data_IF_109825825594
#
_entry.id   IF_109825825594
#
_cell.length_a   1.000
_cell.length_b   1.000
_cell.length_c   1.000
_cell.angle_alpha   90.00
_cell.angle_beta   90.00
_cell.angle_gamma   90.00
#
_symmetry.space_group_name_H-M   'P 1'
#
loop_
_entity.id
_entity.type
_entity.pdbx_description
1 polymer ?
#
# COMPACT_ATOMS: atom_id res chain seq x y z
N UNK A 1 20.06 -58.58 -54.90
CA UNK A 1 19.56 -58.68 -53.68
C UNK A 1 20.12 -57.65 -52.53
N UNK A 2 19.60 -56.79 -52.92
CA UNK A 2 20.01 -55.62 -51.36
C UNK A 2 18.75 -54.89 -51.11
N UNK A 3 18.29 -55.33 -49.68
CA UNK A 3 17.56 -54.92 -48.73
C UNK A 3 17.60 -53.41 -48.99
N UNK A 4 16.76 -52.22 -49.29
CA UNK A 4 17.05 -50.47 -48.75
C UNK A 4 16.04 -50.71 -47.48
N UNK A 5 16.25 -50.09 -46.41
CA UNK A 5 16.21 -49.80 -45.40
C UNK A 5 15.36 -48.36 -45.25
N UNK A 6 14.03 -48.46 -45.53
CA UNK A 6 13.70 -47.19 -45.33
C UNK A 6 13.22 -46.30 -43.38
N UNK A 7 14.61 -45.38 -43.12
CA UNK A 7 14.00 -44.95 -41.84
C UNK A 7 13.27 -43.53 -41.86
N UNK A 8 11.97 -44.11 -41.56
CA UNK A 8 11.58 -42.86 -41.57
C UNK A 8 11.68 -42.18 -40.23
N UNK A 9 12.22 -40.69 -40.49
CA UNK A 9 12.66 -39.83 -39.37
C UNK A 9 11.01 -39.16 -39.10
N UNK A 10 10.43 -39.23 -38.08
CA UNK A 10 9.30 -38.46 -37.14
C UNK A 10 10.00 -37.37 -36.71
N UNK A 11 9.55 -36.44 -37.03
CA UNK A 11 9.54 -34.95 -37.01
C UNK A 11 8.83 -34.66 -35.58
N UNK A 12 9.26 -35.12 -34.78
CA UNK A 12 7.93 -35.06 -33.65
C UNK A 12 8.23 -33.04 -33.39
N UNK A 13 6.90 -32.23 -34.09
CA UNK A 13 6.88 -31.06 -34.19
C UNK A 13 6.31 -30.95 -32.63
N UNK A 14 6.98 -30.58 -31.48
CA UNK A 14 6.88 -30.07 -30.34
C UNK A 14 5.75 -29.23 -30.20
N UNK A 15 4.49 -28.56 -30.58
CA UNK A 15 4.09 -27.23 -30.35
C UNK A 15 4.24 -26.83 -28.94
N UNK A 16 5.00 -26.08 -28.67
CA UNK A 16 4.58 -25.38 -27.00
C UNK A 16 3.59 -24.55 -27.78
N UNK A 17 2.55 -24.71 -26.97
CA UNK A 17 1.49 -23.90 -26.42
C UNK A 17 1.68 -23.20 -25.70
N UNK A 18 2.29 -21.46 -26.42
CA UNK A 18 2.13 -20.61 -25.33
C UNK A 18 1.04 -20.45 -24.77
N UNK A 19 0.51 -20.49 -24.09
CA UNK A 19 -0.79 -20.23 -23.35
C UNK A 19 -0.56 -18.93 -22.88
N UNK A 20 -1.29 -18.28 -23.40
CA UNK A 20 -1.60 -16.62 -22.86
C UNK A 20 -2.16 -17.06 -21.72
N UNK A 21 -0.99 -16.81 -20.58
CA UNK A 21 -2.07 -16.71 -19.59
C UNK A 21 -3.02 -15.81 -19.20
N UNK A 22 -4.49 -15.83 -19.33
CA UNK A 22 -5.48 -14.94 -19.41
C UNK A 22 -5.10 -15.03 -17.95
N UNK A 23 -4.88 -14.11 -17.10
CA UNK A 23 -5.09 -13.75 -15.87
C UNK A 23 -6.70 -13.53 -15.56
N UNK A 24 -7.12 -14.48 -14.04
CA UNK A 24 -8.58 -14.62 -14.31
C UNK A 24 -9.15 -13.44 -13.73
N UNK A 25 -10.19 -13.71 -14.21
CA UNK A 25 -11.52 -12.54 -13.94
C UNK A 25 -12.64 -12.58 -13.39
N UNK A 26 -12.79 -12.21 -11.99
CA UNK A 26 -13.40 -11.98 -11.01
C UNK A 26 -14.49 -11.00 -10.81
N UNK A 27 -15.82 -11.43 -11.16
CA UNK A 27 -16.88 -10.08 -11.12
C UNK A 27 -17.19 -9.76 -9.44
N UNK A 28 -16.86 -8.49 -8.88
CA UNK A 28 -16.39 -8.09 -7.91
C UNK A 28 -17.73 -7.16 -7.49
N UNK A 29 -18.68 -7.47 -7.01
CA UNK A 29 -19.87 -6.15 -6.60
C UNK A 29 -19.19 -5.04 -5.66
N UNK A 30 -19.30 -4.15 -5.10
CA UNK A 30 -19.23 -3.27 -4.46
C UNK A 30 -20.14 -2.56 -3.57
N UNK A 31 -20.55 -2.15 -2.48
CA UNK A 31 -21.27 -1.17 -1.77
C UNK A 31 -21.11 -0.02 -1.39
N UNK A 32 -21.68 0.72 -1.47
CA UNK A 32 -21.36 2.11 -1.18
C UNK A 32 -21.40 2.38 0.39
N UNK A 33 -20.42 3.02 1.08
CA UNK A 33 -20.39 3.72 2.18
C UNK A 33 -20.69 5.09 1.99
N UNK A 34 -21.70 5.61 3.47
CA UNK A 34 -21.50 6.74 3.64
C UNK A 34 -20.56 7.75 3.38
N UNK A 35 -20.15 9.17 2.63
CA UNK A 35 -19.72 9.91 2.45
C UNK A 35 -18.48 10.61 3.75
N UNK A 36 -17.56 10.37 3.81
CA UNK A 36 -16.82 11.37 4.97
C UNK A 36 -17.00 12.85 5.04
N UNK A 37 -17.38 13.09 6.16
CA UNK A 37 -18.04 14.40 6.15
C UNK A 37 -17.02 15.36 5.79
N UNK A 38 -16.33 15.37 5.82
CA UNK A 38 -14.85 16.50 5.30
C UNK A 38 -14.71 17.00 3.91
N UNK A 39 -15.53 15.89 2.94
CA UNK A 39 -15.63 16.26 1.46
C UNK A 39 -14.73 15.06 0.94
N UNK A 40 -13.90 14.58 1.65
CA UNK A 40 -13.04 13.44 0.70
C UNK A 40 -11.35 14.05 1.15
N UNK A 41 -10.08 12.94 0.84
CA UNK A 41 -9.16 12.96 1.55
C UNK A 41 -8.14 12.76 0.35
N UNK A 42 -7.60 13.03 -0.25
CA UNK A 42 -6.54 12.82 -0.81
C UNK A 42 -4.75 12.32 -0.38
N UNK A 43 -4.25 11.47 -0.73
CA UNK A 43 -3.07 10.99 0.14
C UNK A 43 -2.72 11.00 1.84
N UNK A 44 -4.18 10.02 2.36
CA UNK A 44 -4.39 10.05 3.68
C UNK A 44 -3.68 8.82 3.98
N UNK A 45 -3.47 8.22 5.02
CA UNK A 45 -3.38 6.57 5.32
C UNK A 45 -4.18 6.34 6.56
N UNK A 46 -4.15 4.61 6.44
CA UNK A 46 -5.49 4.07 6.83
C UNK A 46 -4.82 2.67 7.30
N UNK A 47 -5.79 2.51 8.64
CA UNK A 47 -5.45 0.47 9.18
C UNK A 47 -7.26 0.72 9.72
N UNK A 48 -7.30 -0.65 10.09
CA UNK A 48 -8.25 -1.07 10.79
C UNK A 48 -7.82 -1.31 12.38
N UNK A 49 -8.25 -1.63 13.39
CA UNK A 49 -8.40 -1.40 14.77
C UNK A 49 -9.61 -1.46 15.40
N UNK A 50 -9.90 -2.80 16.22
CA UNK A 50 -10.91 -3.20 16.73
C UNK A 50 -12.55 -3.00 16.09
N UNK A 51 -12.20 -3.81 14.61
CA UNK A 51 -13.01 -3.57 14.48
C UNK A 51 -14.40 -2.42 12.96
N UNK A 52 -12.91 -1.42 13.26
CA UNK A 52 -13.57 -0.28 12.67
C UNK A 52 -11.95 0.35 11.88
N UNK A 53 -12.63 1.11 10.58
CA UNK A 53 -11.40 1.97 10.06
C UNK A 53 -10.99 2.80 10.44
N UNK A 54 -10.01 3.19 11.06
CA UNK A 54 -9.47 4.66 11.44
C UNK A 54 -7.76 5.48 10.07
N UNK A 55 -8.58 6.40 10.02
CA UNK A 55 -7.97 7.45 8.67
C UNK A 55 -7.49 8.40 9.34
N UNK A 56 -6.17 8.61 8.73
CA UNK A 56 -5.48 9.89 8.86
C UNK A 56 -4.85 10.88 7.92
N UNK A 57 -4.78 12.66 8.29
CA UNK A 57 -4.52 13.10 7.60
C UNK A 57 -4.80 13.07 6.02
N UNK A 58 -3.93 13.83 5.21
CA UNK A 58 -4.37 13.86 3.45
C UNK A 58 -4.48 15.04 3.57
N UNK A 59 -4.79 15.57 2.28
CA UNK A 59 -4.91 16.72 1.43
C UNK A 59 -6.66 17.02 1.50
N UNK A 60 -7.22 18.04 1.68
CA UNK A 60 -8.13 17.90 1.37
C UNK A 60 -8.98 18.88 0.17
N UNK A 61 -10.03 18.93 -0.01
CA UNK A 61 -10.54 19.68 -1.24
C UNK A 61 -10.42 20.99 -1.43
N UNK A 62 -10.30 21.84 -0.39
CA UNK A 62 -9.07 23.14 -0.56
C UNK A 62 -7.81 23.15 -1.00
N UNK A 63 -7.06 21.75 -1.04
CA UNK A 63 -5.79 22.13 -1.32
C UNK A 63 -5.06 21.61 0.38
N UNK A 64 -5.66 21.87 1.23
CA UNK A 64 -5.06 21.98 2.80
C UNK A 64 -4.64 20.71 3.48
N UNK A 65 -3.79 20.54 3.84
CA UNK A 65 -3.41 19.43 4.82
C UNK A 65 -3.98 19.23 5.86
N UNK A 66 -4.49 18.12 6.72
CA UNK A 66 -5.43 17.70 8.02
C UNK A 66 -4.21 16.74 8.67
N UNK A 67 -4.32 16.93 10.30
CA UNK A 67 -3.77 15.43 11.23
C UNK A 67 -5.15 15.25 11.73
N UNK A 68 -6.33 15.49 10.95
CA UNK A 68 -7.31 14.96 12.03
C UNK A 68 -7.14 13.11 11.61
N UNK A 69 -7.96 12.55 12.79
CA UNK A 69 -8.04 11.15 12.83
C UNK A 69 -9.15 10.98 13.06
N UNK A 70 -9.72 10.67 11.89
CA UNK A 70 -11.01 9.83 11.58
C UNK A 70 -11.71 8.26 11.83
N UNK A 71 -12.51 8.01 12.37
CA UNK A 71 -13.00 6.73 12.80
C UNK A 71 -14.56 5.96 11.70
N UNK A 72 -13.98 5.53 11.10
CA UNK A 72 -15.19 4.86 10.71
C UNK A 72 -15.67 3.44 11.08
N UNK A 73 -17.02 3.34 11.17
CA UNK A 73 -17.81 2.25 11.78
C UNK A 73 -18.82 1.94 10.85
N UNK A 74 -18.35 0.25 10.31
CA UNK A 74 -19.67 -0.46 9.22
C UNK A 74 -20.30 -0.62 9.91
N UNK A 75 -20.78 -1.03 11.11
CA UNK A 75 -21.85 -1.53 11.23
C UNK A 75 -23.14 -0.50 11.62
N UNK A 76 -22.72 0.65 11.16
CA UNK A 76 -23.46 1.74 11.83
C UNK A 76 -23.81 3.05 10.23
N UNK A 77 -22.33 2.21 9.31
CA UNK A 77 -22.43 2.87 8.02
C UNK A 77 -22.20 4.35 8.24
N UNK A 78 -21.22 4.96 9.47
CA UNK A 78 -21.08 6.10 9.91
C UNK A 78 -19.72 7.14 10.25
N UNK A 79 -18.91 8.08 10.52
CA UNK A 79 -17.93 8.71 10.40
C UNK A 79 -18.31 9.48 12.05
N UNK A 80 -16.76 9.47 12.27
CA UNK A 80 -17.00 10.60 13.57
C UNK A 80 -15.29 10.68 13.59
N UNK A 81 -15.07 12.21 13.79
CA UNK A 81 -13.52 12.37 14.39
C UNK A 81 -13.39 12.59 15.29
N UNK A 82 -12.05 11.37 15.47
CA UNK A 82 -11.87 11.66 16.72
C UNK A 82 -11.14 12.11 17.41
N UNK A 83 -9.74 12.55 16.89
CA UNK A 83 -9.03 13.31 17.41
C UNK A 83 -8.22 14.14 17.01
N UNK A 84 -7.01 14.72 17.08
CA UNK A 84 -6.44 15.29 16.29
C UNK A 84 -4.79 15.43 16.17
N UNK A 85 -3.63 14.66 15.63
CA UNK A 85 -2.60 14.45 16.16
C UNK A 85 -2.00 16.06 16.86
N UNK A 86 -1.29 15.71 17.59
CA UNK A 86 -0.83 17.35 18.39
C UNK A 86 0.92 17.73 17.76
N UNK A 87 0.96 17.19 16.46
CA UNK A 87 1.86 17.21 15.63
C UNK A 87 1.32 18.30 14.03
N UNK A 88 2.41 18.34 13.28
CA UNK A 88 1.62 19.12 11.99
C UNK A 88 0.81 17.91 11.18
N UNK A 89 -0.34 18.83 10.53
CA UNK A 89 -0.92 18.64 9.26
C UNK A 89 -0.05 17.93 8.22
N UNK A 90 -0.84 17.35 8.02
CA UNK A 90 0.07 16.11 6.97
C UNK A 90 -0.25 15.10 5.56
N UNK A 91 0.03 15.00 4.80
CA UNK A 91 0.23 13.51 4.06
C UNK A 91 1.21 12.53 3.83
N UNK A 92 0.62 11.35 3.22
CA UNK A 92 1.52 10.49 2.58
C UNK A 92 2.42 10.22 4.12
N UNK A 93 1.91 9.98 5.33
CA UNK A 93 1.66 9.75 6.67
C UNK A 93 2.24 7.89 6.78
N UNK A 94 2.67 7.60 7.40
CA UNK A 94 2.36 5.97 7.68
C UNK A 94 1.19 5.93 9.17
N UNK A 95 0.34 4.83 8.82
CA UNK A 95 -0.10 4.33 10.20
C UNK A 95 -0.30 2.51 9.94
N UNK A 96 -0.25 2.46 11.25
CA UNK A 96 -0.33 0.53 11.71
C UNK A 96 -0.64 0.55 12.46
N UNK A 97 -1.46 -0.94 13.66
CA UNK A 97 -1.94 -0.96 14.49
C UNK A 97 -1.30 -2.10 15.08
N UNK A 98 -1.12 -2.61 15.96
CA UNK A 98 -0.37 -3.79 16.98
C UNK A 98 -1.58 -4.26 17.59
N UNK A 99 -2.40 -3.87 17.24
CA UNK A 99 -3.78 -4.52 18.07
C UNK A 99 -4.22 -4.20 19.57
N UNK A 100 -3.40 -3.17 19.83
CA UNK A 100 -3.59 -2.59 20.86
C UNK A 100 -3.67 -1.08 20.86
N UNK A 101 -2.85 -0.33 19.87
CA UNK A 101 -3.01 1.31 19.86
C UNK A 101 -2.61 1.24 18.73
N UNK A 102 -2.54 2.79 17.77
CA UNK A 102 -2.59 2.92 16.55
C UNK A 102 -1.40 3.48 16.93
N UNK A 103 -0.04 3.63 15.77
CA UNK A 103 1.14 3.86 15.52
C UNK A 103 0.97 5.00 14.00
N UNK A 104 1.36 6.30 14.64
CA UNK A 104 0.92 6.98 13.49
C UNK A 104 1.98 7.97 13.35
N UNK A 105 2.27 8.62 11.99
CA UNK A 105 3.81 10.24 11.97
C UNK A 105 3.73 9.56 10.66
N UNK A 106 5.60 10.38 10.63
CA UNK A 106 6.45 10.74 9.69
C UNK A 106 5.51 11.21 7.98
N UNK A 107 5.50 11.55 6.80
CA UNK A 107 4.86 11.95 6.14
C UNK A 107 5.57 13.15 5.64
N UNK A 108 4.48 14.03 5.22
CA UNK A 108 5.03 15.51 4.73
C UNK A 108 4.19 16.60 5.09
N UNK A 109 4.86 17.49 5.16
CA UNK A 109 3.93 18.83 5.85
C UNK A 109 4.20 19.73 4.50
N UNK A 110 2.94 21.03 4.48
CA UNK A 110 3.29 22.38 3.66
C UNK A 110 4.78 22.76 3.67
N UNK A 111 5.26 23.29 2.60
CA UNK A 111 6.49 23.77 2.72
C UNK A 111 7.39 23.27 1.29
N UNK A 112 8.35 24.04 1.28
CA UNK A 112 9.39 23.72 0.01
C UNK A 112 10.01 21.96 0.30
N UNK A 113 9.70 21.37 -0.30
CA UNK A 113 10.63 20.05 -0.68
C UNK A 113 11.80 20.04 -0.57
N UNK A 114 12.64 21.55 -0.75
CA UNK A 114 13.93 21.75 -0.61
C UNK A 114 14.39 21.67 0.86
N UNK A 115 13.20 21.57 1.74
CA UNK A 115 13.59 22.28 3.04
C UNK A 115 13.20 20.95 4.00
N UNK A 116 14.08 20.37 5.06
CA UNK A 116 14.21 18.98 5.73
C UNK A 116 12.57 19.21 6.64
N UNK A 117 12.34 20.20 7.18
CA UNK A 117 11.77 20.65 7.97
C UNK A 117 10.20 20.27 7.56
N UNK A 118 10.07 20.15 6.27
CA UNK A 118 8.66 19.42 5.72
C UNK A 118 8.84 18.04 5.73
N UNK A 119 9.73 17.35 5.60
CA UNK A 119 9.47 16.33 6.12
C UNK A 119 9.80 15.40 7.50
N UNK A 120 8.70 14.85 7.82
CA UNK A 120 8.41 14.61 9.24
C UNK A 120 8.74 13.81 9.87
N UNK A 121 9.27 13.34 11.52
CA UNK A 121 10.05 12.42 11.67
C UNK A 121 9.28 11.68 13.00
N UNK A 122 8.76 12.95 13.13
CA UNK A 122 8.11 12.72 14.93
C UNK A 122 7.10 11.62 14.21
N UNK A 123 6.83 10.55 15.38
CA UNK A 123 6.20 9.51 15.20
C UNK A 123 5.36 8.77 17.03
N UNK A 124 4.27 8.46 16.86
CA UNK A 124 2.97 9.06 17.61
C UNK A 124 2.35 7.84 18.13
N UNK A 125 1.92 7.36 19.25
CA UNK A 125 1.14 6.04 19.70
C UNK A 125 -0.31 6.76 20.08
N UNK A 126 -1.52 6.17 19.61
CA UNK A 126 -2.59 6.67 19.59
C UNK A 126 -3.36 5.59 20.78
N UNK A 127 -3.97 5.59 21.68
CA UNK A 127 -4.88 4.78 22.18
C UNK A 127 -6.13 5.44 22.16
N UNK A 128 -6.70 4.39 21.47
CA UNK A 128 -8.63 5.02 21.03
C UNK A 128 -9.41 4.97 22.29
N UNK A 129 -9.37 3.96 22.77
CA UNK A 129 -10.12 3.66 24.22
C UNK A 129 -10.33 4.65 25.17
N UNK A 130 -8.66 5.70 25.40
CA UNK A 130 -8.62 6.67 25.88
C UNK A 130 -8.49 8.21 25.45
N UNK A 131 -8.19 8.11 24.05
CA UNK A 131 -7.88 9.29 23.70
C UNK A 131 -6.25 9.68 23.38
N UNK A 132 -5.84 9.24 24.36
CA UNK A 132 -4.51 9.45 24.38
C UNK A 132 -3.57 9.97 23.15
N UNK A 133 -2.68 10.86 23.68
CA UNK A 133 -1.37 10.63 22.65
C UNK A 133 -0.33 10.56 23.29
N UNK A 134 0.78 10.00 23.06
CA UNK A 134 2.13 9.65 23.14
C UNK A 134 3.08 10.03 21.95
N UNK A 135 4.02 11.01 22.60
CA UNK A 135 5.06 10.85 21.27
C UNK A 135 6.63 10.28 21.74
N UNK A 136 6.48 9.38 20.59
CA UNK A 136 7.33 8.00 20.53
C UNK A 136 8.91 8.70 19.75
N UNK A 137 10.09 7.88 19.86
CA UNK A 137 11.23 8.28 19.19
C UNK A 137 10.98 8.28 17.57
N UNK A 138 11.48 9.88 17.53
CA UNK A 138 11.24 10.02 16.19
C UNK A 138 12.29 9.14 15.17
N UNK A 139 11.77 9.17 13.88
CA UNK A 139 12.37 8.38 12.83
C UNK A 139 13.89 9.09 12.33
N UNK A 140 14.62 8.31 12.47
CA UNK A 140 16.46 8.51 12.22
C UNK A 140 16.75 9.27 11.11
N UNK A 141 15.39 9.34 9.91
CA UNK A 141 15.64 9.55 8.40
C UNK A 141 14.73 10.83 8.30
N UNK A 142 14.98 11.14 7.05
CA UNK A 142 14.08 12.55 6.29
C UNK A 142 13.35 11.37 5.37
N UNK A 143 13.52 10.12 4.77
CA UNK A 143 12.79 9.18 3.71
C UNK A 143 11.77 8.73 4.58
N UNK A 144 11.16 9.74 4.71
CA UNK A 144 9.26 9.62 5.56
C UNK A 144 8.58 9.71 5.01
N UNK A 145 8.10 9.75 3.64
CA UNK A 145 6.97 9.68 2.67
C UNK A 145 6.74 8.43 1.88
N UNK A 146 5.61 8.13 2.38
CA UNK A 146 4.97 6.72 1.87
C UNK A 146 5.86 5.32 2.16
N UNK A 147 6.79 4.98 3.30
CA UNK A 147 7.39 3.77 3.93
C UNK A 147 5.92 2.62 3.62
N UNK A 148 6.32 1.92 3.34
CA UNK A 148 5.28 0.40 3.56
C UNK A 148 5.50 -0.12 5.44
N UNK A 149 4.64 0.22 6.09
CA UNK A 149 4.21 -0.52 7.54
C UNK A 149 4.21 -1.77 7.63
N UNK A 150 4.64 -2.64 8.56
CA UNK A 150 4.35 -3.51 9.12
C UNK A 150 4.53 -4.15 10.58
N UNK A 151 4.25 -4.89 11.03
CA UNK A 151 3.92 -5.76 12.56
C UNK A 151 4.47 -6.70 12.87
N UNK A 152 5.17 -6.94 13.32
CA UNK A 152 5.73 -8.37 14.18
C UNK A 152 6.35 -8.27 14.86
N UNK A 153 6.04 -9.39 15.86
CA UNK A 153 5.78 -9.40 17.32
C UNK A 153 5.42 -8.19 18.23
N UNK A 154 6.47 -7.51 18.56
CA UNK A 154 6.54 -6.31 19.35
C UNK A 154 7.07 -5.38 18.48
N UNK A 155 7.50 -5.59 17.09
CA UNK A 155 8.06 -4.49 16.11
C UNK A 155 7.40 -3.99 15.10
N UNK A 156 7.87 -2.69 14.91
CA UNK A 156 7.32 -1.97 13.46
C UNK A 156 7.82 -1.98 12.48
N UNK A 157 7.93 -2.56 11.02
CA UNK A 157 9.23 -2.39 10.03
C UNK A 157 8.44 -1.31 9.49
N UNK A 158 9.36 -0.45 9.01
CA UNK A 158 9.12 0.15 7.41
C UNK A 158 10.15 0.06 6.36
N UNK A 159 9.38 0.03 5.02
CA UNK A 159 10.46 -0.61 4.28
C UNK A 159 10.03 0.51 2.98
N UNK A 160 11.39 0.70 2.61
CA UNK A 160 11.42 1.64 1.32
C UNK A 160 10.64 3.09 2.07
N UNK A 161 10.64 3.95 0.94
CA UNK A 161 10.01 5.48 1.20
C UNK A 161 11.01 6.38 0.61
N UNK A 162 10.41 7.88 0.68
CA UNK A 162 11.23 9.09 0.20
C UNK A 162 11.30 10.25 0.40
N UNK A 163 12.50 10.45 0.58
CA UNK A 163 12.51 12.12 1.22
C UNK A 163 13.35 13.27 -0.15
N UNK A 164 14.68 13.31 0.35
CA UNK A 164 15.53 13.86 -0.77
C UNK A 164 15.81 13.28 -1.55
N UNK A 165 16.17 11.63 -1.30
CA UNK A 165 16.24 10.68 -2.49
C UNK A 165 15.45 9.33 -2.13
N UNK A 166 14.74 8.21 -2.88
CA UNK A 166 14.12 7.47 -2.76
C UNK A 166 15.00 6.36 -1.61
N UNK A 167 14.59 5.43 -0.71
CA UNK A 167 15.34 4.53 -0.15
C UNK A 167 14.64 3.03 -0.24
N UNK A 168 15.43 1.73 -0.09
CA UNK A 168 15.87 0.90 0.01
C UNK A 168 15.66 0.08 1.15
N UNK A 169 15.98 1.41 2.23
CA UNK A 169 15.96 0.78 3.87
C UNK A 169 15.16 0.03 4.25
N UNK A 170 15.32 -0.87 5.26
CA UNK A 170 14.33 -2.11 5.83
C UNK A 170 14.77 -1.03 7.16
N UNK A 171 13.71 -0.33 8.12
CA UNK A 171 14.20 -0.08 9.41
C UNK A 171 13.02 -0.63 10.25
N UNK A 172 13.50 -0.74 11.73
CA UNK A 172 12.55 -1.44 12.81
C UNK A 172 12.59 -1.01 14.18
N UNK A 173 11.24 -0.53 14.48
CA UNK A 173 11.36 0.16 15.51
C UNK A 173 10.67 -0.78 16.64
N UNK A 174 11.29 -0.76 17.82
CA UNK A 174 10.98 -1.89 18.71
C UNK A 174 9.88 -1.06 19.53
N UNK A 175 8.77 -1.57 19.88
CA UNK A 175 7.80 -1.10 20.67
C UNK A 175 8.21 -0.91 22.43
N UNK A 176 8.95 -1.89 22.39
CA UNK A 176 9.29 -2.12 23.99
C UNK A 176 10.37 -1.69 24.43
N UNK A 177 11.82 -0.96 23.53
CA UNK A 177 12.61 0.04 23.76
C UNK A 177 12.35 1.37 23.69
N UNK A 178 11.38 1.59 22.73
CA UNK A 178 10.96 3.15 21.97
C UNK A 178 11.92 3.39 21.33
N UNK A 179 12.77 2.53 20.34
CA UNK A 179 13.95 2.73 19.53
C UNK A 179 13.76 2.19 18.23
N UNK A 180 14.51 3.27 17.42
CA UNK A 180 14.43 2.92 15.66
C UNK A 180 15.83 1.82 15.70
N UNK A 181 16.44 1.38 14.77
CA UNK A 181 17.16 0.36 13.73
C UNK A 181 17.18 0.21 12.40
N UNK A 182 18.20 0.19 11.74
CA UNK A 182 18.33 0.10 10.34
C UNK A 182 18.52 -2.02 10.26
N UNK A 183 17.43 -2.59 9.67
CA UNK A 183 17.61 -3.67 9.94
C UNK A 183 18.94 -3.79 8.60
N UNK A 184 18.53 -3.61 7.66
CA UNK A 184 19.61 -4.01 6.19
C UNK A 184 20.35 -3.02 6.45
N UNK A 185 21.35 -2.28 7.14
CA UNK A 185 22.40 -1.31 7.05
C UNK A 185 23.48 -1.80 5.89
N UNK A 186 23.58 -2.52 5.35
CA UNK A 186 24.58 -2.56 4.05
C UNK A 186 24.58 -3.75 2.86
N UNK A 187 23.16 -4.14 2.61
CA UNK A 187 22.81 -5.42 1.64
C UNK A 187 21.44 -4.79 1.13
N UNK A 188 20.99 -4.11 0.82
CA UNK A 188 19.54 -4.01 0.32
C UNK A 188 19.51 -4.80 -0.87
N UNK A 189 18.68 -5.98 -1.14
CA UNK A 189 18.08 -6.92 -2.25
C UNK A 189 17.55 -6.36 -3.05
N UNK A 190 16.64 -5.11 -2.83
CA UNK A 190 15.82 -4.24 -3.81
C UNK A 190 16.11 -3.02 -4.13
N UNK A 191 15.64 -2.31 -5.20
CA UNK A 191 15.93 -0.70 -5.31
C UNK A 191 15.19 0.12 -4.60
N UNK A 192 15.68 0.57 -4.42
CA UNK A 192 15.27 2.20 -3.57
C UNK A 192 14.07 2.46 -4.35
N UNK A 193 12.92 2.48 -3.84
CA UNK A 193 11.65 3.09 -4.39
C UNK A 193 10.12 4.09 -3.58
N UNK A 194 9.74 4.35 -4.38
CA UNK A 194 9.06 5.59 -4.28
C UNK A 194 6.88 5.32 -4.30
N UNK A 195 6.45 4.97 -3.11
CA UNK A 195 4.74 4.88 -3.62
C UNK A 195 4.66 3.18 -3.87
N UNK A 196 5.43 2.57 -3.09
CA UNK A 196 5.28 1.11 -3.40
C UNK A 196 3.78 0.85 -2.23
N UNK A 197 3.75 -1.08 -2.64
CA UNK A 197 2.42 -1.54 -1.86
C UNK A 197 3.17 -2.50 -0.92
N UNK A 198 2.08 -2.70 0.01
CA UNK A 198 2.43 -4.10 0.24
C UNK A 198 1.77 -4.15 1.83
N UNK A 199 1.76 -5.57 2.16
CA UNK A 199 0.90 -6.03 3.37
C UNK A 199 1.01 -7.42 4.10
N UNK A 200 0.67 -7.25 4.99
CA UNK A 200 0.73 -8.78 5.66
C UNK A 200 -0.66 -9.34 5.46
N UNK A 201 -0.10 -11.03 4.77
CA UNK A 201 -1.36 -11.74 4.74
C UNK A 201 -1.07 -13.01 5.06
N UNK A 202 -1.95 -13.76 5.84
CA UNK A 202 -1.42 -14.93 6.25
C UNK A 202 -0.04 -15.53 6.89
N UNK A 203 -0.03 -14.12 7.66
CA UNK A 203 1.79 -14.49 8.76
C UNK A 203 2.31 -14.33 8.01
N UNK A 204 2.29 -13.51 5.99
CA UNK A 204 3.21 -13.57 5.18
C UNK A 204 3.42 -12.11 4.90
N UNK A 205 4.56 -11.26 5.00
CA UNK A 205 4.94 -9.94 4.58
C UNK A 205 4.98 -10.12 2.77
N UNK A 206 4.08 -8.87 2.11
CA UNK A 206 4.56 -8.68 1.01
C UNK A 206 4.56 -7.08 0.52
N UNK A 207 5.64 -7.18 -0.63
CA UNK A 207 6.46 -6.33 -0.87
C UNK A 207 6.49 -5.81 -2.75
N UNK A 208 5.75 -4.60 -3.12
CA UNK A 208 6.17 -4.44 -4.62
C UNK A 208 5.81 -3.07 -5.24
N UNK A 209 5.20 -2.98 -6.39
CA UNK A 209 5.17 -1.85 -6.90
C UNK A 209 6.44 -0.60 -6.91
N UNK A 210 6.05 0.58 -6.84
CA UNK A 210 6.24 1.65 -6.86
C UNK A 210 7.20 2.01 -8.31
N UNK A 211 7.74 3.18 -8.06
CA UNK A 211 8.87 4.14 -8.71
C UNK A 211 10.43 4.15 -8.31
N UNK A 212 10.95 4.02 -9.21
CA UNK A 212 12.74 4.37 -8.90
C UNK A 212 12.65 5.00 -11.14
N UNK A 213 13.01 6.27 -10.97
CA UNK A 213 13.16 5.84 -12.95
C UNK A 213 12.14 5.90 -13.41
N UNK A 214 11.53 4.69 -13.35
CA UNK A 214 10.41 3.76 -13.67
C UNK A 214 9.48 2.80 -12.41
N UNK A 215 8.45 2.72 -13.42
CA UNK A 215 7.22 1.72 -12.68
C UNK A 215 7.37 0.32 -12.82
N UNK A 216 7.56 -0.15 -11.60
CA UNK A 216 7.71 -1.51 -11.32
C UNK A 216 6.66 -2.48 -11.16
N UNK A 217 6.64 -3.53 -11.42
CA UNK A 217 6.15 -5.25 -11.94
C UNK A 217 6.25 -6.23 -10.32
N UNK A 218 7.54 -5.76 -10.09
CA UNK A 218 8.56 -6.57 -9.22
C UNK A 218 7.51 -7.03 -7.82
N UNK A 219 7.31 -8.09 -6.94
CA UNK A 219 6.43 -8.29 -6.07
C UNK A 219 7.24 -9.31 -5.55
N UNK A 220 7.72 -9.13 -3.78
CA UNK A 220 8.13 -9.98 -3.42
C UNK A 220 6.98 -10.71 -1.91
N UNK A 221 7.95 -11.44 -1.30
CA UNK A 221 7.73 -12.05 0.08
C UNK A 221 8.86 -11.65 0.66
N UNK A 222 8.75 -10.96 2.13
CA UNK A 222 9.59 -10.20 2.76
C UNK A 222 9.58 -10.73 4.19
N UNK A 223 11.05 -11.76 4.42
CA UNK A 223 11.64 -12.32 5.45
C UNK A 223 11.82 -11.08 6.76
N UNK A 224 11.12 -10.12 7.60
CA UNK A 224 11.87 -8.86 8.10
C UNK A 224 12.46 -8.83 9.41
N UNK A 225 12.79 -10.08 9.80
CA UNK A 225 13.74 -10.53 10.98
C UNK A 225 15.05 -10.99 10.22
N UNK A 226 14.86 -11.24 9.32
CA UNK A 226 16.27 -12.11 8.13
C UNK A 226 16.92 -10.56 7.19
N UNK A 227 15.92 -10.26 6.60
CA UNK A 227 16.04 -9.10 5.55
C UNK A 227 16.50 -9.94 4.52
N UNK A 228 15.31 -10.98 4.06
CA UNK A 228 15.71 -11.95 2.94
C UNK A 228 13.86 -11.66 2.31
N UNK A 229 14.44 -11.42 0.89
CA UNK A 229 13.39 -11.18 -0.01
C UNK A 229 13.30 -11.97 -1.36
N UNK A 230 12.50 -12.68 -1.42
CA UNK A 230 12.07 -13.74 -2.28
C UNK A 230 11.21 -13.17 -3.20
N UNK A 231 11.49 -13.28 -4.49
CA UNK A 231 10.38 -13.00 -5.85
C UNK A 231 9.62 -14.21 -5.99
N UNK A 232 8.45 -13.48 -6.41
CA UNK A 232 7.34 -13.73 -6.57
C UNK A 232 6.31 -13.45 -7.95
N UNK A 233 5.09 -14.02 -8.27
CA UNK A 233 4.79 -13.89 -9.58
C UNK A 233 4.56 -12.06 -9.68
N UNK A 234 5.19 -11.68 -10.79
CA UNK A 234 4.85 -10.25 -10.91
C UNK A 234 3.29 -9.55 -11.15
N UNK A 235 3.58 -8.26 -10.46
CA UNK A 235 2.18 -8.24 -11.29
C UNK A 235 1.75 -7.89 -12.88
N UNK A 236 0.75 -8.60 -13.28
CA UNK A 236 0.55 -7.94 -14.61
C UNK A 236 0.28 -7.05 -15.24
N UNK A 237 0.33 -6.42 -16.67
CA UNK A 237 0.44 -4.91 -17.12
C UNK A 237 1.62 -4.13 -16.87
N UNK A 238 1.13 -3.04 -16.81
CA UNK A 238 1.89 -1.78 -16.31
C UNK A 238 1.94 -2.25 -15.02
N UNK A 239 3.73 -1.69 -14.50
CA UNK A 239 4.04 -1.44 -13.28
C UNK A 239 3.34 -0.16 -12.82
N UNK A 240 2.87 0.01 -11.56
CA UNK A 240 2.20 1.44 -10.46
C UNK A 240 2.89 1.72 -9.17
N UNK A 241 2.59 2.49 -9.06
CA UNK A 241 2.31 3.51 -8.06
C UNK A 241 1.93 4.37 -7.41
N UNK A 242 1.46 4.26 -6.50
CA UNK A 242 0.22 5.46 -5.41
C UNK A 242 -1.10 4.71 -5.55
N UNK A 243 -0.87 3.36 -5.55
CA UNK A 243 -2.00 2.41 -5.27
C UNK A 243 -2.33 2.35 -4.06
N UNK A 244 -3.58 2.42 -3.37
CA UNK A 244 -4.26 1.67 -2.14
C UNK A 244 -3.60 -0.03 -2.12
N UNK A 245 -3.44 -0.44 -1.65
CA UNK A 245 -3.65 -2.05 -0.36
C UNK A 245 -4.18 -2.26 0.86
N UNK A 246 -3.98 -3.45 0.98
CA UNK A 246 -4.74 -4.00 1.95
C UNK A 246 -4.47 -5.54 1.72
N UNK A 247 -5.01 -5.91 2.95
CA UNK A 247 -5.28 -7.75 2.65
C UNK A 247 -5.78 -8.45 3.83
N UNK A 248 -6.64 -9.11 3.55
CA UNK A 248 -7.13 -10.88 4.28
C UNK A 248 -6.27 -11.73 4.07
N UNK A 249 -6.70 -12.77 5.22
CA UNK A 249 -5.96 -13.92 5.29
C UNK A 249 -5.22 -14.74 4.12
N UNK A 250 -6.20 -14.82 2.95
CA UNK A 250 -5.59 -15.14 1.40
C UNK A 250 -4.84 -14.38 0.57
N UNK A 251 -5.28 -13.20 0.20
CA UNK A 251 -4.99 -12.43 -0.56
C UNK A 251 -4.65 -11.17 -0.14
N UNK A 252 -3.75 -10.37 -1.20
CA UNK A 252 -2.91 -8.79 -0.92
C UNK A 252 -3.81 -8.31 -1.77
N UNK A 253 -4.54 -7.40 -2.41
CA UNK A 253 -5.32 -6.72 -3.17
C UNK A 253 -4.51 -5.46 -3.48
N UNK A 254 -4.90 -4.76 -4.38
CA UNK A 254 -4.05 -3.73 -5.01
C UNK A 254 -5.25 -3.03 -5.52
N UNK A 255 -5.63 -1.58 -5.57
CA UNK A 255 -6.72 -1.04 -6.10
C UNK A 255 -6.00 0.63 -7.03
N UNK A 256 -6.31 0.56 -8.25
CA UNK A 256 -6.38 1.91 -8.80
C UNK A 256 -4.36 1.98 -8.89
N UNK A 257 -4.29 3.58 -8.87
CA UNK A 257 -2.40 3.57 -8.55
C UNK A 257 -2.41 4.62 -9.86
N UNK A 258 -1.14 4.98 -10.52
CA UNK A 258 -0.85 5.77 -11.51
C UNK A 258 0.60 5.27 -12.13
N UNK A 259 0.74 4.83 -13.31
CA UNK A 259 1.89 4.41 -13.81
C UNK A 259 2.19 5.94 -14.60
N UNK A 260 3.33 6.26 -14.53
CA UNK A 260 3.87 7.71 -14.98
C UNK A 260 5.08 6.69 -16.35
N UNK A 261 4.97 7.74 -17.88
CA UNK A 261 5.24 7.51 -18.21
C UNK A 261 6.53 8.04 -18.63
N UNK A 262 7.09 8.82 -17.85
CA UNK A 262 8.17 9.41 -17.54
C UNK A 262 8.48 10.02 -16.25
N UNK A 263 9.46 10.55 -15.56
CA UNK A 263 10.09 10.59 -14.51
C UNK A 263 8.68 11.64 -14.05
N UNK A 264 8.14 11.08 -13.28
CA UNK A 264 7.25 12.15 -12.24
C UNK A 264 5.90 13.09 -13.20
N UNK A 265 5.83 12.44 -14.72
CA UNK A 265 5.14 12.98 -15.53
C UNK A 265 3.95 12.39 -16.61
N UNK A 266 3.30 12.74 -16.98
CA UNK A 266 2.07 12.15 -18.16
C UNK A 266 1.49 10.63 -17.36
N UNK A 267 1.57 9.40 -18.20
CA UNK A 267 0.91 8.22 -17.84
C UNK A 267 -0.61 8.16 -17.85
N UNK A 268 -0.96 7.03 -17.09
CA UNK A 268 -2.47 6.75 -17.29
C UNK A 268 -2.51 6.51 -15.34
N UNK A 269 -3.63 6.77 -15.12
CA UNK A 269 -4.33 6.97 -13.47
C UNK A 269 -5.30 5.31 -13.77
N UNK A 270 -4.90 4.02 -13.11
CA UNK A 270 -5.25 3.18 -13.20
C UNK A 270 -7.14 3.02 -12.51
N UNK A 271 -8.14 2.05 -13.35
CA UNK A 271 -9.62 2.22 -12.71
C UNK A 271 -9.70 0.29 -12.24
N UNK A 272 -8.68 -0.11 -12.09
CA UNK A 272 -8.77 -1.29 -12.04
C UNK A 272 -8.22 -1.98 -10.23
N UNK A 273 -8.80 -2.67 -9.80
CA UNK A 273 -8.20 -3.76 -8.79
C UNK A 273 -7.87 -4.87 -8.93
N UNK A 274 -6.86 -5.45 -8.16
CA UNK A 274 -6.70 -6.87 -8.40
C UNK A 274 -6.20 -7.67 -7.35
N UNK A 275 -5.96 -8.98 -7.16
CA UNK A 275 -5.58 -9.25 -5.83
C UNK A 275 -4.85 -10.65 -6.40
N UNK A 276 -3.44 -10.50 -5.62
CA UNK A 276 -2.43 -11.45 -5.46
C UNK A 276 -3.28 -12.99 -4.17
N UNK A 277 -2.74 -14.15 -4.87
CA UNK A 277 -3.17 -15.20 -4.31
C UNK A 277 -1.88 -15.78 -4.19
N UNK A 278 -1.96 -16.07 -2.37
CA UNK A 278 -0.75 -16.54 -1.84
C UNK A 278 -0.26 -17.54 -2.14
N UNK A 279 -1.48 -18.23 -1.94
CA UNK A 279 -1.06 -19.53 -1.88
C UNK A 279 -0.44 -20.26 -3.55
N UNK A 280 -0.92 -19.46 -4.17
CA UNK A 280 -1.36 -20.18 -5.94
C UNK A 280 -0.30 -19.08 -6.53
N UNK A 281 0.71 -18.38 -5.66
CA UNK A 281 1.79 -17.04 -6.20
C UNK A 281 0.93 -16.54 -7.91
N UNK A 282 -0.07 -16.11 -7.84
CA UNK A 282 -0.55 -15.97 -8.47
C UNK A 282 -1.03 -14.32 -8.80
N UNK A 283 -1.66 -13.52 -9.92
CA UNK A 283 -2.64 -12.43 -9.89
C UNK A 283 -3.94 -12.75 -10.18
N UNK A 284 -5.08 -12.17 -9.65
CA UNK A 284 -6.14 -12.35 -10.65
C UNK A 284 -6.69 -10.92 -10.72
N UNK A 285 -6.96 -10.74 -11.68
CA UNK A 285 -8.02 -9.16 -11.94
C UNK A 285 -9.24 -9.35 -11.86
N UNK A 286 -9.84 -8.73 -10.68
CA UNK A 286 -11.07 -9.14 -10.08
C UNK A 286 -12.20 -7.83 -11.00
N UNK A 287 -11.99 -6.67 -11.30
CA UNK A 287 -12.77 -5.84 -12.25
C UNK A 287 -12.35 -4.48 -12.36
N UNK A 288 -13.39 -3.44 -13.32
CA UNK A 288 -13.02 -2.06 -13.04
C UNK A 288 -13.61 -1.27 -11.86
N UNK A 289 -13.17 -0.65 -10.88
CA UNK A 289 -13.42 0.24 -9.67
C UNK A 289 -14.67 1.22 -9.87
N UNK A 290 -15.90 1.03 -8.98
CA UNK A 290 -17.03 1.89 -9.50
C UNK A 290 -16.39 3.56 -9.58
N UNK A 291 -15.79 3.59 -8.46
CA UNK A 291 -15.35 5.24 -8.45
C UNK A 291 -14.76 5.72 -10.06
N UNK A 292 -14.29 5.02 -10.79
CA UNK A 292 -13.54 4.97 -12.02
C UNK A 292 -11.89 4.85 -11.50
N UNK A 293 -11.09 5.83 -12.62
CA UNK A 293 -9.92 6.19 -12.30
C UNK A 293 -9.54 6.79 -10.77
N UNK A 294 -8.41 6.16 -10.04
CA UNK A 294 -8.40 7.01 -9.05
C UNK A 294 -6.74 6.43 -8.00
N UNK A 295 -6.30 7.27 -7.60
CA UNK A 295 -4.93 6.98 -7.28
C UNK A 295 -5.37 7.80 -5.94
N UNK A 296 -4.10 7.81 -4.75
CA UNK A 296 -3.65 8.17 -3.61
C UNK A 296 -4.99 7.60 -2.45
N UNK A 297 -5.52 6.56 -2.62
CA UNK A 297 -6.64 6.05 -2.35
C UNK A 297 -6.12 5.30 -0.63
N UNK A 298 -6.96 4.90 -0.09
CA UNK A 298 -6.88 3.74 0.99
C UNK A 298 -7.33 2.88 0.90
N UNK A 299 -7.09 1.71 1.80
CA UNK A 299 -7.44 0.59 1.64
C UNK A 299 -7.28 0.06 3.07
N UNK A 300 -8.13 -0.86 3.52
CA UNK A 300 -8.19 -1.73 4.59
C UNK A 300 -9.43 -3.03 4.88
N UNK A 301 -8.92 -3.66 5.68
CA UNK A 301 -10.15 -4.51 6.01
C UNK A 301 -10.29 -4.97 7.09
N UNK A 302 -11.38 -5.41 7.63
CA UNK A 302 -11.84 -5.44 8.72
C UNK A 302 -13.14 -6.35 8.98
N UNK A 303 -12.96 -7.83 9.77
CA UNK A 303 -13.74 -8.78 9.77
C UNK A 303 -13.42 -9.54 8.67
N UNK A 304 -12.38 -9.22 7.88
CA UNK A 304 -12.49 -10.33 6.24
C UNK A 304 -12.61 -9.27 5.31
N UNK A 305 -13.70 -8.16 5.82
CA UNK A 305 -14.51 -7.37 4.61
C UNK A 305 -13.21 -6.23 4.19
N UNK A 306 -13.13 -6.20 2.67
CA UNK A 306 -11.93 -5.31 2.33
C UNK A 306 -12.97 -3.84 1.58
N UNK A 307 -12.50 -2.79 2.50
CA UNK A 307 -12.76 -1.54 2.21
C UNK A 307 -11.53 -0.76 1.51
N UNK A 308 -11.97 -0.35 0.35
CA UNK A 308 -11.14 1.29 -0.15
C UNK A 308 -11.75 2.14 -0.79
N UNK A 309 -11.33 3.53 -1.34
CA UNK A 309 -11.67 4.52 -1.74
C UNK A 309 -10.86 5.70 -1.05
N UNK A 310 -11.74 6.99 -1.00
CA UNK A 310 -11.59 8.02 -0.66
C UNK A 310 -10.15 8.75 -1.73
N UNK A 311 -8.91 9.18 -1.69
CA UNK A 311 -8.12 9.62 -2.75
C UNK A 311 -8.83 10.51 -3.67
N UNK A 312 -8.06 10.43 -5.07
CA UNK A 312 -8.40 11.28 -6.13
C UNK A 312 -8.36 11.18 -7.25
N UNK A 313 -9.83 10.97 -8.41
CA UNK A 313 -9.90 10.66 -9.88
C UNK A 313 -8.75 11.57 -10.86
N UNK A 314 -8.60 11.37 -11.92
CA UNK A 314 -7.53 11.27 -13.25
C UNK A 314 -7.57 13.40 -12.94
N UNK A 315 -8.78 13.74 -12.28
CA UNK A 315 -8.80 15.05 -12.48
C UNK A 315 -8.55 15.85 -11.25
N UNK A 316 -7.86 15.51 -10.39
CA UNK A 316 -7.53 15.59 -8.83
C UNK A 316 -9.16 16.29 -8.23
N UNK A 317 -10.12 15.81 -8.47
CA UNK A 317 -10.99 16.12 -7.83
C UNK A 317 -11.03 14.40 -6.74
N UNK A 318 -11.20 14.99 -5.42
CA UNK A 318 -11.69 13.89 -4.55
C UNK A 318 -12.98 13.11 -4.15
N UNK A 319 -12.56 11.75 -3.78
CA UNK A 319 -13.64 11.28 -3.62
C UNK A 319 -14.03 10.90 -2.23
N UNK A 320 -14.98 10.66 -2.05
CA UNK A 320 -15.40 10.81 -0.60
C UNK A 320 -16.18 10.12 0.14
N UNK A 321 -16.14 8.80 -0.51
CA UNK A 321 -16.84 7.14 -0.08
C UNK A 321 -15.88 6.31 0.14
N UNK A 322 -16.15 5.63 0.88
CA UNK A 322 -15.42 4.34 0.84
C UNK A 322 -16.62 3.09 -0.26
N UNK A 323 -15.59 1.63 -0.65
CA UNK A 323 -16.33 0.63 -1.33
C UNK A 323 -15.97 -0.32 -0.30
N UNK A 324 -17.12 -0.95 -0.09
CA UNK A 324 -17.25 -2.73 0.52
C UNK A 324 -17.19 -3.77 -0.29
N UNK A 325 -16.13 -4.17 -0.60
CA UNK A 325 -15.94 -5.51 -1.73
C UNK A 325 -17.02 -7.06 -1.20
N UNK A 326 -17.61 -7.26 -1.92
CA UNK A 326 -18.76 -8.08 -1.99
C UNK A 326 -18.27 -9.44 -2.55
N UNK A 327 -17.74 -10.44 -2.07
CA UNK A 327 -17.15 -12.01 -2.35
C UNK A 327 -18.20 -12.74 -2.71
#
# INVERSE_FOLDING_TARGET
>A
MRLVRNICFMLLHILVCVSCNQVPAFNISATLSSPIPNGGLSCATACEFNGKGYIFGGRTQNGNYTNDLWEYNPQTNSWKLISHLPGKARVNAIMISDGEALYIGLGFSKGSVYVDSCYLQDFWRFTPDDGQWEQLQSYPSTNTIRGVPYVSDQSIYLACGTGWSHTNELTCYDITTNQWTIVNAHQSRIDARFGAAGATCGGHHFFGTGLNGKNTCQWYEVDLANDEWHIRSEIPGKGRTLCAYCATDEYVYLFGGRYFAGEHTGGEVFNDHMRYNVLKDCWEYCSTMPCGRAENMIAFTIDGKVYYGLGENEKGQLINTLYQIEE
#
